data_IF_520739297660
#
_entry.id   IF_520739297660
#
_cell.length_a   1.000
_cell.length_b   1.000
_cell.length_c   1.000
_cell.angle_alpha   90.00
_cell.angle_beta   90.00
_cell.angle_gamma   90.00
#
_symmetry.space_group_name_H-M   'P 1'
#
loop_
_entity.id
_entity.type
_entity.pdbx_description
1 polymer ?
#
# COMPACT_ATOMS: atom_id res chain seq x y z
N UNK A 1 13.17 24.27 -7.51
CA UNK A 1 13.34 23.55 -6.28
C UNK A 1 12.08 24.72 -5.45
N UNK A 2 11.25 23.77 -5.11
CA UNK A 2 10.23 24.82 -4.54
C UNK A 2 10.24 24.97 -2.61
N UNK A 3 11.63 25.33 -2.56
CA UNK A 3 11.28 25.77 -0.95
C UNK A 3 10.13 26.31 0.09
N UNK A 4 8.85 25.76 -0.67
CA UNK A 4 8.06 26.39 0.71
C UNK A 4 6.88 25.75 0.48
N UNK A 5 6.43 24.34 -0.60
CA UNK A 5 5.74 23.38 0.07
C UNK A 5 5.77 22.41 1.13
N UNK A 6 4.28 22.77 1.61
CA UNK A 6 4.36 21.78 3.11
C UNK A 6 4.26 20.41 2.94
N UNK A 7 5.56 19.91 3.82
CA UNK A 7 5.44 18.56 3.71
C UNK A 7 4.57 18.19 4.59
N UNK A 8 3.80 16.56 4.48
CA UNK A 8 3.08 16.03 4.88
C UNK A 8 3.92 15.00 5.60
N UNK A 9 3.18 14.38 7.01
CA UNK A 9 3.76 12.97 7.77
C UNK A 9 3.24 12.14 7.01
N UNK A 10 4.37 11.23 6.07
CA UNK A 10 3.94 10.13 5.32
C UNK A 10 5.01 9.08 5.03
N UNK A 11 5.16 8.18 4.64
CA UNK A 11 6.41 7.51 3.89
C UNK A 11 6.36 7.27 2.27
N UNK A 12 6.86 6.97 1.23
CA UNK A 12 6.75 6.38 -0.05
C UNK A 12 7.60 5.69 -0.82
N UNK A 13 7.37 4.70 -1.34
CA UNK A 13 8.21 3.70 -1.87
C UNK A 13 7.77 3.50 -3.48
N UNK A 14 8.49 3.96 -4.31
CA UNK A 14 8.39 3.75 -5.77
C UNK A 14 8.76 1.85 -5.90
N UNK A 15 7.72 1.58 -6.60
CA UNK A 15 7.52 -0.04 -6.93
C UNK A 15 7.20 -0.23 -8.52
N UNK A 16 8.27 -0.51 -9.30
CA UNK A 16 8.68 -0.36 -10.60
C UNK A 16 8.50 0.90 -11.14
N UNK A 17 7.43 1.27 -11.56
CA UNK A 17 7.05 2.70 -11.82
C UNK A 17 5.91 3.50 -11.78
N UNK A 18 5.52 2.97 -10.08
CA UNK A 18 4.74 3.45 -9.50
C UNK A 18 4.85 3.95 -8.21
N UNK A 19 4.24 4.88 -7.69
CA UNK A 19 4.71 5.16 -5.89
C UNK A 19 3.89 4.71 -5.31
N UNK A 20 3.77 4.09 -3.67
CA UNK A 20 2.68 3.92 -2.90
C UNK A 20 3.36 4.40 -2.09
N UNK A 21 2.15 5.45 -1.69
CA UNK A 21 2.06 6.87 -0.57
C UNK A 21 0.96 5.93 0.66
N UNK A 22 2.29 5.99 1.82
CA UNK A 22 1.92 5.08 2.81
C UNK A 22 1.48 6.03 3.98
N UNK A 23 0.05 6.34 4.55
CA UNK A 23 -0.60 7.50 5.57
C UNK A 23 -0.98 6.72 6.85
N UNK A 24 -0.89 7.24 7.51
CA UNK A 24 -1.45 6.94 9.14
C UNK A 24 -1.15 7.42 10.44
N UNK A 25 -1.54 7.53 11.47
CA UNK A 25 -0.66 8.06 12.36
C UNK A 25 0.43 7.77 13.15
N UNK A 26 0.77 8.43 13.76
CA UNK A 26 2.39 8.38 14.22
C UNK A 26 2.38 6.73 14.90
N UNK A 27 3.37 5.54 14.60
CA UNK A 27 3.54 4.74 15.36
C UNK A 27 2.36 3.94 14.05
N UNK A 28 1.70 4.14 13.62
CA UNK A 28 0.96 3.12 12.69
C UNK A 28 1.67 1.90 11.94
N UNK A 29 3.24 2.27 11.63
CA UNK A 29 4.04 1.46 11.50
C UNK A 29 4.40 1.94 9.89
N UNK A 30 4.17 3.15 9.21
CA UNK A 30 4.70 3.83 8.12
C UNK A 30 6.08 3.30 7.14
N UNK A 31 7.02 3.25 8.56
CA UNK A 31 8.64 3.37 7.88
C UNK A 31 8.58 1.63 7.83
N UNK A 32 8.17 1.39 8.73
CA UNK A 32 7.82 -0.01 8.85
C UNK A 32 7.63 -0.82 7.44
N UNK A 33 6.81 -0.32 6.94
CA UNK A 33 5.85 -0.72 5.76
C UNK A 33 7.26 -0.34 4.37
N UNK A 34 7.07 0.70 4.99
CA UNK A 34 8.07 1.31 3.40
C UNK A 34 9.26 0.32 3.40
N UNK A 35 9.80 -0.02 4.13
CA UNK A 35 11.51 -0.81 4.49
C UNK A 35 10.99 -2.31 4.14
N UNK A 36 9.58 -3.01 4.59
CA UNK A 36 9.03 -4.28 3.92
C UNK A 36 8.87 -4.43 2.76
N UNK A 37 8.46 -3.23 1.94
CA UNK A 37 8.52 -3.12 0.49
C UNK A 37 9.98 -3.15 -0.47
N UNK A 38 10.46 -2.58 0.47
CA UNK A 38 11.80 -2.39 -0.35
C UNK A 38 12.72 -4.15 -0.37
N UNK A 39 12.58 -4.71 1.05
CA UNK A 39 12.56 -6.24 1.45
C UNK A 39 11.97 -6.98 -0.02
N UNK A 40 10.59 -6.65 -0.04
CA UNK A 40 9.78 -7.47 -1.06
C UNK A 40 10.52 -7.40 -2.20
N UNK A 41 10.61 -6.24 -2.95
CA UNK A 41 11.64 -5.93 -3.99
C UNK A 41 13.01 -6.66 -3.93
N UNK A 42 13.53 -6.86 -3.47
CA UNK A 42 14.88 -6.87 -3.08
C UNK A 42 14.57 -8.91 -3.35
N UNK A 43 13.07 -9.45 -2.66
CA UNK A 43 13.60 -10.45 -2.53
C UNK A 43 12.26 -11.23 -4.00
N UNK A 44 12.21 -10.26 -4.75
CA UNK A 44 11.21 -10.62 -5.93
C UNK A 44 9.97 -10.78 -5.89
N UNK A 45 9.75 -10.19 -4.53
CA UNK A 45 8.09 -10.36 -4.51
C UNK A 45 6.77 -9.39 -5.02
N UNK A 46 7.42 -8.46 -5.66
CA UNK A 46 7.41 -7.72 -6.02
C UNK A 46 8.41 -6.97 -7.15
N UNK A 47 8.11 -5.88 -8.33
CA UNK A 47 9.19 -5.59 -8.91
C UNK A 47 9.71 -4.49 -8.06
N UNK A 48 11.03 -4.20 -8.24
CA UNK A 48 11.94 -3.16 -7.32
C UNK A 48 11.28 -2.26 -6.95
N UNK A 49 11.81 -2.20 -5.52
CA UNK A 49 11.26 -1.12 -4.47
C UNK A 49 12.19 -0.44 -4.48
N UNK A 50 12.34 0.93 -4.42
CA UNK A 50 12.85 2.08 -4.09
C UNK A 50 13.01 3.24 -3.11
N UNK A 51 12.80 3.56 -2.21
CA UNK A 51 12.74 4.88 -1.09
C UNK A 51 12.51 6.04 -1.90
N UNK A 52 11.46 7.29 -1.67
CA UNK A 52 11.43 7.97 -2.27
C UNK A 52 11.19 8.94 -1.17
N UNK A 53 10.75 8.59 0.23
CA UNK A 53 11.26 9.98 1.10
C UNK A 53 10.44 8.66 2.78
N UNK A 54 10.95 9.16 4.04
CA UNK A 54 10.28 8.89 4.88
C UNK A 54 10.18 9.97 6.00
N UNK A 55 9.13 9.46 6.86
CA UNK A 55 8.60 10.36 8.07
C UNK A 55 8.08 11.62 7.49
N UNK A 56 8.95 12.61 6.21
CA UNK A 56 8.19 13.72 5.93
C UNK A 56 8.47 13.52 4.22
N UNK A 57 7.65 13.95 3.58
CA UNK A 57 7.30 13.80 2.20
C UNK A 57 6.62 15.03 1.87
N UNK A 58 6.89 15.71 0.35
CA UNK A 58 6.61 16.59 -0.26
C UNK A 58 5.45 15.88 -1.48
N UNK A 59 4.24 16.89 -1.35
CA UNK A 59 3.14 16.16 -2.27
C UNK A 59 2.56 17.21 -3.53
N UNK A 60 3.15 17.37 -4.66
CA UNK A 60 2.74 18.14 -5.86
C UNK A 60 1.70 17.61 -6.88
N UNK A 61 1.17 18.49 -7.47
CA UNK A 61 0.59 17.92 -9.27
C UNK A 61 1.48 18.38 -10.18
N UNK A 62 1.12 17.38 -10.93
CA UNK A 62 2.07 17.59 -12.37
C UNK A 62 1.03 16.95 -13.32
N UNK A 63 0.94 17.65 -14.44
CA UNK A 63 -0.17 17.25 -15.59
C UNK A 63 -1.24 15.70 -15.14
N UNK A 64 -2.08 16.60 -14.12
CA UNK A 64 -3.50 16.22 -13.55
C UNK A 64 -2.74 14.49 -12.42
N UNK A 65 -1.61 14.59 -12.31
CA UNK A 65 -1.15 13.24 -11.43
C UNK A 65 -0.49 13.64 -9.99
N UNK A 66 -0.74 13.21 -9.57
CA UNK A 66 0.15 13.37 -8.22
C UNK A 66 1.23 12.83 -7.93
N UNK A 67 2.63 14.11 -7.39
CA UNK A 67 3.97 13.74 -7.32
C UNK A 67 3.86 13.61 -5.91
N UNK A 68 5.35 12.90 -5.52
CA UNK A 68 5.84 12.76 -4.44
C UNK A 68 7.44 12.82 -4.45
N UNK A 69 7.77 13.51 -3.41
CA UNK A 69 9.39 13.81 -3.20
C UNK A 69 9.66 13.78 -1.65
N UNK A 70 11.02 13.19 -1.33
CA UNK A 70 11.57 13.38 0.10
C UNK A 70 11.36 14.43 0.38
N UNK A 71 10.93 15.15 1.64
CA UNK A 71 11.60 16.31 2.23
C UNK A 71 13.05 16.47 2.38
N UNK A 72 13.62 17.82 1.66
CA UNK A 72 15.50 18.08 1.50
C UNK A 72 16.55 17.26 2.17
N UNK A 73 15.89 17.35 4.08
CA UNK A 73 16.70 17.13 5.46
C UNK A 73 16.64 15.54 5.57
N UNK A 74 15.15 15.00 5.23
CA UNK A 74 15.26 13.59 5.39
C UNK A 74 15.10 12.66 3.91
N UNK A 75 16.10 13.52 3.36
CA UNK A 75 16.01 12.39 2.02
C UNK A 75 17.49 11.70 2.13
N UNK A 76 16.71 9.90 1.44
CA UNK A 76 17.54 8.92 1.57
C UNK A 76 17.54 8.22 3.49
N UNK A 77 17.17 8.89 4.17
CA UNK A 77 16.91 8.34 5.48
C UNK A 77 15.69 7.91 5.92
N UNK A 78 15.85 6.79 6.49
CA UNK A 78 14.62 5.58 6.94
C UNK A 78 14.76 5.12 8.53
N UNK A 79 13.60 5.39 9.26
CA UNK A 79 13.80 4.71 10.31
C UNK A 79 13.50 3.03 10.82
N UNK A 80 14.21 2.41 11.06
CA UNK A 80 14.27 1.18 10.90
C UNK A 80 14.16 0.76 12.79
N UNK A 81 13.11 0.24 13.47
CA UNK A 81 12.60 0.40 14.99
C UNK A 81 13.72 -0.51 15.32
N UNK A 82 14.45 -0.45 16.28
CA UNK A 82 15.23 -1.29 16.89
C UNK A 82 16.83 -1.06 16.50
N UNK A 83 16.82 -0.50 15.61
CA UNK A 83 18.21 -0.44 15.02
C UNK A 83 18.38 1.13 14.50
N UNK A 84 17.79 2.19 14.51
CA UNK A 84 18.03 3.91 14.70
C UNK A 84 17.55 4.15 13.01
N UNK A 85 18.25 5.37 12.84
CA UNK A 85 18.21 5.59 11.97
C UNK A 85 19.48 5.17 10.65
N UNK A 86 18.87 4.97 9.37
CA UNK A 86 20.06 4.73 8.37
C UNK A 86 19.68 5.32 7.17
N UNK A 87 20.87 5.00 6.36
CA UNK A 87 20.47 5.33 5.15
C UNK A 87 20.45 4.04 4.03
N UNK A 88 19.36 4.94 3.19
CA UNK A 88 19.27 3.72 1.58
C UNK A 88 19.12 4.58 0.31
N UNK A 89 19.30 3.76 -0.36
CA UNK A 89 19.30 4.17 -1.69
C UNK A 89 17.83 5.06 -2.07
N UNK A 90 17.13 5.79 -2.82
CA UNK A 90 16.41 6.56 -2.58
C UNK A 90 15.93 7.10 -4.51
N UNK A 91 15.63 7.96 -4.64
CA UNK A 91 14.89 8.85 -5.61
C UNK A 91 14.69 9.89 -5.19
N UNK A 92 14.71 10.68 -6.18
CA UNK A 92 13.86 12.26 -5.60
C UNK A 92 12.11 12.81 -6.21
N UNK A 93 11.81 11.61 -6.96
CA UNK A 93 10.38 12.16 -6.92
C UNK A 93 9.70 10.49 -7.89
N UNK A 94 8.46 10.72 -7.81
CA UNK A 94 7.48 9.81 -8.17
C UNK A 94 6.11 9.56 -8.49
N UNK A 95 5.78 9.42 -9.49
CA UNK A 95 3.83 9.34 -9.59
C UNK A 95 3.41 8.39 -8.34
N UNK A 96 2.55 9.10 -7.60
CA UNK A 96 1.56 8.19 -6.59
C UNK A 96 0.64 8.04 -7.79
N UNK A 97 0.57 6.24 -7.59
CA UNK A 97 -0.67 5.64 -8.22
C UNK A 97 -1.59 4.93 -6.95
N UNK A 98 -0.86 4.71 -5.58
CA UNK A 98 -1.47 3.74 -5.08
C UNK A 98 -1.21 4.82 -3.25
N UNK A 99 -2.49 4.78 -2.39
CA UNK A 99 -2.05 5.46 -1.62
C UNK A 99 -2.56 3.98 -0.28
N UNK A 100 -2.18 3.79 0.54
CA UNK A 100 -1.76 3.05 1.94
C UNK A 100 -2.39 3.93 3.04
N UNK A 101 -3.70 3.66 3.70
CA UNK A 101 -3.87 4.09 4.63
C UNK A 101 -4.09 3.09 5.68
N UNK A 102 -2.76 3.41 6.82
CA UNK A 102 -2.62 2.45 7.73
C UNK A 102 -3.17 3.19 9.13
N UNK A 103 -4.20 1.99 10.05
CA UNK A 103 -4.54 2.22 10.98
C UNK A 103 -6.47 2.64 10.21
N UNK A 104 -6.78 2.80 9.08
CA UNK A 104 -7.82 3.45 8.68
C UNK A 104 -9.16 2.76 9.26
N UNK A 105 -10.13 3.90 10.01
CA UNK A 105 -10.90 3.98 10.68
C UNK A 105 -12.50 2.95 9.90
N UNK A 106 -11.93 3.06 8.50
CA UNK A 106 -13.20 2.39 7.39
C UNK A 106 -12.44 1.26 6.75
N UNK A 107 -11.85 0.70 7.52
CA UNK A 107 -10.81 -0.68 6.58
C UNK A 107 -12.03 -1.74 7.21
N UNK A 108 -13.19 -1.74 6.40
CA UNK A 108 -13.93 -3.28 6.60
C UNK A 108 -13.34 -4.34 5.60
N UNK A 109 -14.00 -5.53 6.32
CA UNK A 109 -13.74 -6.93 5.74
C UNK A 109 -13.48 -6.77 3.54
N UNK A 110 -14.44 -5.80 3.48
CA UNK A 110 -14.76 -5.37 2.23
C UNK A 110 -15.47 -3.91 1.76
N UNK A 111 -14.53 -3.40 1.99
CA UNK A 111 -14.67 -1.35 1.76
C UNK A 111 -15.18 -1.48 0.72
N UNK A 112 -16.49 -0.48 0.41
CA UNK A 112 -17.19 -0.10 -0.29
C UNK A 112 -16.66 0.70 -1.21
N UNK A 113 -17.09 1.19 -2.72
CA UNK A 113 -16.03 1.36 -3.93
C UNK A 113 -15.91 2.80 -3.51
N UNK A 114 -15.89 3.98 -2.56
CA UNK A 114 -15.53 5.05 -2.50
C UNK A 114 -14.92 5.47 -1.34
N UNK A 115 -14.65 3.88 -0.25
CA UNK A 115 -13.14 3.79 0.49
C UNK A 115 -12.06 3.25 -0.32
N UNK A 116 -12.47 2.86 -1.39
CA UNK A 116 -11.26 2.19 -2.02
C UNK A 116 -10.64 3.45 -3.12
N UNK A 117 -10.86 4.62 -2.77
CA UNK A 117 -10.24 6.02 -3.54
C UNK A 117 -10.18 6.85 -2.28
N UNK A 118 -9.21 7.94 -2.71
CA UNK A 118 -8.90 9.26 -2.10
C UNK A 118 -8.43 10.40 -2.63
N UNK A 119 -8.75 11.44 -2.29
CA UNK A 119 -8.57 12.90 -3.18
C UNK A 119 -7.25 13.75 -2.40
N UNK A 120 -6.39 13.66 -2.82
CA UNK A 120 -5.04 14.12 -2.44
C UNK A 120 -4.98 15.45 -3.70
N UNK A 121 -5.05 16.80 -2.98
CA UNK A 121 -4.57 18.13 -4.37
C UNK A 121 -5.69 17.87 -5.10
N UNK A 122 -6.69 17.44 -5.35
CA UNK A 122 -7.42 17.38 -6.34
C UNK A 122 -7.35 15.90 -7.19
N UNK A 123 -6.19 15.55 -6.92
CA UNK A 123 -6.09 14.00 -7.91
C UNK A 123 -6.92 13.23 -7.12
N UNK A 124 -7.41 11.91 -7.68
CA UNK A 124 -8.11 11.01 -7.15
C UNK A 124 -7.16 9.90 -7.38
N UNK A 125 -6.98 9.33 -6.69
CA UNK A 125 -5.99 7.79 -6.51
C UNK A 125 -6.73 6.76 -6.04
N UNK A 126 -6.37 5.41 -6.50
CA UNK A 126 -6.87 4.37 -5.62
C UNK A 126 -5.68 4.38 -4.65
N UNK A 127 -6.72 3.51 -3.34
CA UNK A 127 -6.55 3.14 -2.21
C UNK A 127 -6.72 1.92 -1.33
N UNK A 128 -5.94 1.56 -0.81
CA UNK A 128 -6.04 0.53 0.15
C UNK A 128 -6.58 0.78 1.92
N UNK A 129 -7.41 0.69 2.33
CA UNK A 129 -7.47 1.15 3.80
C UNK A 129 -6.84 -0.21 4.98
N UNK A 130 -6.20 0.02 5.58
CA UNK A 130 -5.80 -1.20 6.49
C UNK A 130 -6.44 -1.18 8.14
N UNK A 131 -6.77 -1.83 8.69
CA UNK A 131 -7.39 -2.10 9.68
C UNK A 131 -6.15 -1.94 11.07
N UNK A 132 -6.57 -1.43 11.97
CA UNK A 132 -5.80 -2.02 13.31
C UNK A 132 -5.57 -3.32 13.09
N UNK A 133 -4.51 -3.79 13.73
CA UNK A 133 -4.15 -5.16 13.69
C UNK A 133 -3.95 -6.11 12.28
N UNK A 134 -4.24 -5.48 10.95
CA UNK A 134 -4.21 -6.08 9.47
C UNK A 134 -2.57 -6.16 8.99
N UNK A 135 -2.36 -6.75 8.83
CA UNK A 135 -0.72 -6.40 7.84
C UNK A 135 -1.26 -5.91 6.44
N UNK A 136 -0.67 -4.42 6.32
CA UNK A 136 -0.58 -4.10 5.25
C UNK A 136 0.03 -4.49 4.13
N UNK A 137 1.30 -5.36 4.08
CA UNK A 137 1.96 -5.65 3.20
C UNK A 137 1.31 -7.05 2.19
N UNK A 138 0.50 -8.17 2.47
CA UNK A 138 -0.17 -8.64 2.00
C UNK A 138 -1.20 -8.03 1.16
N UNK A 139 -1.61 -6.85 1.42
CA UNK A 139 -2.74 -6.44 0.71
C UNK A 139 -2.11 -5.49 -0.58
N UNK A 140 -0.57 -5.08 -0.01
CA UNK A 140 -0.07 -3.95 -1.31
C UNK A 140 0.36 -5.03 -2.37
N UNK A 141 1.10 -5.93 -1.75
CA UNK A 141 2.03 -7.10 -2.66
C UNK A 141 0.65 -7.41 -3.78
N UNK A 142 -0.05 -7.82 -3.29
CA UNK A 142 -1.66 -8.40 -4.12
C UNK A 142 -2.18 -7.19 -5.31
N UNK A 143 -2.20 -6.10 -4.70
CA UNK A 143 -2.65 -4.69 -5.34
C UNK A 143 -1.84 -4.29 -6.97
N UNK A 144 -0.20 -4.82 -6.37
CA UNK A 144 0.47 -4.53 -7.23
C UNK A 144 0.99 -5.54 -8.30
N UNK A 145 1.06 -6.54 -8.07
CA UNK A 145 1.00 -7.88 -8.47
C UNK A 145 -0.26 -8.85 -9.62
N UNK A 146 -1.21 -8.49 -8.95
CA UNK A 146 -2.60 -9.27 -9.23
C UNK A 146 -3.36 -8.29 -10.71
N UNK A 147 -3.50 -9.03 -11.38
CA UNK A 147 -4.38 -8.16 -12.39
C UNK A 147 -6.13 -8.17 -11.73
N UNK A 148 -6.29 -7.39 -11.41
CA UNK A 148 -7.84 -7.02 -10.98
C UNK A 148 -8.41 -7.97 -12.22
N UNK A 149 -9.38 -9.00 -12.05
CA UNK A 149 -10.24 -10.16 -12.94
C UNK A 149 -11.52 -8.63 -13.06
N UNK A 150 -11.47 -8.10 -14.14
CA UNK A 150 -12.60 -7.59 -14.49
C UNK A 150 -14.47 -7.57 -14.44
N UNK A 151 -14.71 -6.82 -13.23
CA UNK A 151 -16.61 -7.54 -13.68
C UNK A 151 -16.72 -7.02 -14.58
N UNK A 152 -16.78 -7.85 -15.36
CA UNK A 152 -17.73 -7.58 -16.52
C UNK A 152 -17.96 -9.35 -17.01
N UNK A 153 -18.79 -9.99 -15.85
CA UNK A 153 -20.17 -10.74 -16.02
C UNK A 153 -20.70 -10.80 -14.51
N UNK A 154 -21.89 -10.48 -15.03
CA UNK A 154 -22.99 -10.75 -13.70
C UNK A 154 -22.28 -12.02 -13.27
N UNK A 155 -22.61 -12.83 -12.15
CA UNK A 155 -22.55 -14.15 -11.62
C UNK A 155 -23.92 -14.59 -12.61
N UNK A 156 -24.04 -15.02 -13.27
CA UNK A 156 -25.03 -15.82 -13.63
C UNK A 156 -25.17 -16.94 -12.44
N UNK A 157 -26.02 -17.33 -12.22
CA UNK A 157 -26.90 -18.16 -11.47
C UNK A 157 -26.54 -19.48 -11.88
N UNK A 158 -25.32 -20.38 -11.95
CA UNK A 158 -25.04 -21.74 -11.76
C UNK A 158 -23.63 -22.03 -11.23
N UNK A 159 -24.33 -22.08 -9.92
CA UNK A 159 -23.08 -23.13 -8.95
C UNK A 159 -23.95 -24.60 -9.46
N UNK A 160 -22.35 -25.33 -10.09
CA UNK A 160 -22.61 -26.48 -10.18
C UNK A 160 -22.77 -27.28 -8.72
N UNK A 161 -23.71 -27.87 -8.91
CA UNK A 161 -23.88 -28.74 -7.41
C UNK A 161 -23.29 -29.82 -8.03
N UNK A 162 -22.08 -30.14 -7.43
CA UNK A 162 -21.46 -31.22 -8.05
C UNK A 162 -19.99 -31.24 -7.50
N UNK A 163 -19.60 -31.34 -5.67
CA UNK A 163 -18.57 -31.87 -5.23
C UNK A 163 -19.30 -32.03 -3.84
N UNK A 164 -19.78 -32.91 -3.80
CA UNK A 164 -19.74 -33.76 -2.14
C UNK A 164 -19.08 -34.01 -1.60
N UNK A 165 -18.53 -33.72 -0.42
CA UNK A 165 -17.45 -34.13 0.72
C UNK A 165 -18.83 -34.86 1.59
N UNK A 166 -18.64 -35.76 1.45
CA UNK A 166 -19.05 -37.06 2.10
C UNK A 166 -18.18 -37.06 3.64
N UNK A 167 -18.90 -36.26 4.80
CA UNK A 167 -18.52 -36.58 6.09
C UNK A 167 -19.21 -38.35 6.44
N UNK A 168 -18.51 -38.83 6.35
CA UNK A 168 -19.08 -40.18 6.54
C UNK A 168 -19.30 -40.38 8.40
N UNK A 169 -20.16 -39.97 8.72
CA UNK A 169 -19.84 -40.06 10.31
C UNK A 169 -19.59 -41.91 10.68
N UNK A 170 -18.65 -41.74 11.87
CA UNK A 170 -17.57 -43.65 12.33
C UNK A 170 -18.44 -42.87 13.11
N UNK A 171 -19.46 -44.30 13.41
CA UNK A 171 -20.53 -44.27 14.88
C UNK A 171 -19.08 -45.52 15.78
N UNK A 172 -19.21 -45.01 16.46
CA UNK A 172 -18.52 -45.42 18.10
C UNK A 172 -19.16 -46.20 18.33
N UNK A 173 -19.73 -47.74 18.47
CA UNK A 173 -19.81 -48.89 19.02
C UNK A 173 -19.20 -49.54 19.80
N UNK A 174 -18.94 -49.98 21.03
CA UNK A 174 -18.67 -50.42 22.44
C UNK A 174 -16.98 -51.04 22.80
#
# INVERSE_FOLDING_TARGET
>A
MNAGAASVHASAVKVGNRAVLIRGPSGAGKSRLAFDLILAGRAGQVPEAVLVGDDRVHLDTADGKLVVSPAPELAGLIEIRGLGIHRCAFIDEAIVDLVVDLQAADAERMPPRDALLTRISGVIVPRIPVGTGYSALPLVVAALTMTAISSSAQPAGDCPKGIGNHISPTIATE
#
